data_IF_224650897098
#
_entry.id   IF_224650897098
#
_cell.length_a   1.000
_cell.length_b   1.000
_cell.length_c   1.000
_cell.angle_alpha   90.00
_cell.angle_beta   90.00
_cell.angle_gamma   90.00
#
_symmetry.space_group_name_H-M   'P 1'
#
loop_
_entity.id
_entity.type
_entity.pdbx_description
1 polymer ?
#
# COMPACT_ATOMS: atom_id res chain seq x y z
N UNK A 1 13.73 -3.38 -18.52
CA UNK A 1 14.68 -2.39 -17.67
C UNK A 1 12.93 -3.02 -16.51
N UNK A 2 13.70 -3.37 -15.04
CA UNK A 2 12.46 -3.46 -14.13
C UNK A 2 12.24 -1.66 -13.84
N UNK A 3 10.81 -1.39 -14.39
CA UNK A 3 10.75 -0.02 -13.67
C UNK A 3 10.64 -0.21 -12.02
N UNK A 4 11.87 0.09 -11.39
CA UNK A 4 11.52 0.56 -10.15
C UNK A 4 10.85 1.97 -9.97
N UNK A 5 9.96 1.88 -9.74
CA UNK A 5 9.47 3.07 -9.73
C UNK A 5 9.52 3.33 -8.14
N UNK A 6 9.59 4.56 -7.84
CA UNK A 6 9.67 5.04 -6.19
C UNK A 6 8.24 4.95 -5.26
N UNK A 7 8.58 4.33 -4.45
CA UNK A 7 7.22 4.24 -3.82
C UNK A 7 6.88 5.06 -2.98
N UNK A 8 5.51 5.71 -3.42
CA UNK A 8 5.05 7.16 -2.68
C UNK A 8 4.20 7.01 -1.53
N UNK A 9 4.27 8.10 -0.76
CA UNK A 9 3.47 8.28 0.54
C UNK A 9 1.94 8.29 0.31
N UNK A 10 1.82 8.36 -0.68
CA UNK A 10 -0.13 7.79 -1.26
C UNK A 10 -0.26 6.66 -1.81
N UNK A 11 0.94 5.56 -1.49
CA UNK A 11 1.01 4.15 -2.03
C UNK A 11 0.26 3.82 -0.69
N UNK A 12 -0.69 2.36 -0.87
CA UNK A 12 -0.94 1.87 0.35
C UNK A 12 -0.57 0.86 0.63
N UNK A 13 -0.29 0.35 1.69
CA UNK A 13 0.09 -1.15 1.95
C UNK A 13 -1.42 -2.09 2.52
N UNK A 14 -1.36 -3.01 1.39
CA UNK A 14 -2.47 -4.15 1.51
C UNK A 14 -2.07 -5.27 2.32
N UNK A 15 -2.88 -5.21 3.43
CA UNK A 15 -2.62 -6.87 3.98
C UNK A 15 -3.76 -8.12 3.82
N UNK A 16 -3.26 -9.22 4.10
CA UNK A 16 -4.34 -10.13 3.54
C UNK A 16 -5.58 -10.19 4.56
N UNK A 17 -5.77 -9.57 5.25
CA UNK A 17 -7.28 -9.71 5.99
C UNK A 17 -7.71 -8.53 5.51
N UNK A 18 -7.67 -8.07 4.28
CA UNK A 18 -8.13 -6.60 3.74
C UNK A 18 -7.98 -5.40 4.10
N UNK A 19 -7.20 -5.16 5.87
CA UNK A 19 -6.58 -4.03 6.05
C UNK A 19 -6.10 -3.69 5.41
N UNK A 20 -5.69 -1.73 5.04
CA UNK A 20 -4.85 -1.29 4.57
C UNK A 20 -4.55 -0.11 5.24
N UNK A 21 -3.26 0.73 5.01
CA UNK A 21 -3.19 2.07 5.27
C UNK A 21 -1.88 2.39 4.48
N UNK A 22 -1.94 3.69 4.03
CA UNK A 22 -0.92 4.74 3.50
C UNK A 22 0.62 4.27 3.87
N UNK A 23 1.21 4.45 3.24
CA UNK A 23 2.90 4.10 3.13
C UNK A 23 3.31 5.08 3.95
N UNK A 24 2.86 6.17 4.20
CA UNK A 24 3.30 6.96 5.28
C UNK A 24 3.10 6.56 6.49
N UNK A 25 1.62 6.05 6.81
CA UNK A 25 1.58 5.65 8.01
C UNK A 25 1.92 4.32 8.33
N UNK A 26 2.44 3.57 7.67
CA UNK A 26 3.35 2.39 7.73
C UNK A 26 4.45 2.19 8.51
N UNK A 27 4.72 3.21 9.04
CA UNK A 27 6.07 3.69 10.48
C UNK A 27 4.85 3.07 11.86
N UNK A 28 3.70 4.00 11.42
CA UNK A 28 2.92 3.39 13.04
C UNK A 28 2.34 2.20 13.33
N UNK A 29 2.39 1.53 12.29
CA UNK A 29 1.91 -0.23 11.88
C UNK A 29 3.17 -1.01 11.58
N UNK A 30 4.06 -0.94 12.12
CA UNK A 30 5.56 -1.71 12.14
C UNK A 30 5.06 -2.74 13.19
N UNK A 31 4.25 -2.91 13.61
CA UNK A 31 3.86 -4.18 14.76
C UNK A 31 2.99 -5.00 14.15
N UNK A 32 2.20 -4.76 12.95
CA UNK A 32 1.44 -5.42 11.73
C UNK A 32 2.86 -6.54 11.07
N UNK A 33 1.95 -7.38 10.47
CA UNK A 33 2.73 -8.26 9.37
C UNK A 33 3.71 -7.63 8.35
N UNK A 34 5.06 -7.94 8.21
CA UNK A 34 5.74 -7.95 6.73
C UNK A 34 5.16 -8.33 5.82
N UNK A 35 4.02 -9.07 5.74
CA UNK A 35 3.45 -9.38 4.27
C UNK A 35 1.83 -8.52 3.49
N UNK A 36 2.79 -7.64 3.54
CA UNK A 36 1.73 -6.60 2.83
C UNK A 36 2.35 -6.26 1.26
N UNK A 37 0.99 -5.69 0.54
CA UNK A 37 1.58 -5.35 -0.63
C UNK A 37 1.39 -4.03 -0.91
N UNK A 38 2.65 -3.25 -1.41
CA UNK A 38 2.46 -2.18 -1.91
C UNK A 38 1.63 -1.75 -3.30
N UNK A 39 0.65 -1.16 -2.83
CA UNK A 39 -0.96 -0.82 -4.38
C UNK A 39 -0.16 0.72 -4.68
N UNK A 40 0.09 0.83 -6.35
CA UNK A 40 0.53 2.05 -6.19
C UNK A 40 -0.95 3.36 -6.08
N UNK A 41 -0.44 4.21 -5.69
CA UNK A 41 -1.69 5.45 -5.92
C UNK A 41 -1.91 5.60 -7.64
N UNK A 42 -1.33 5.88 -8.56
CA UNK A 42 -1.53 5.21 -9.96
C UNK A 42 -2.41 4.87 -10.16
N UNK A 43 -2.68 3.06 -9.77
CA UNK A 43 -3.43 2.39 -9.96
C UNK A 43 -4.37 1.83 -10.01
N UNK A 44 -5.62 1.44 -11.48
CA UNK A 44 -6.65 1.10 -10.81
C UNK A 44 -6.84 0.20 -9.29
N UNK A 45 -6.44 -0.61 -8.72
CA UNK A 45 -6.47 -1.08 -7.62
C UNK A 45 -6.56 -0.18 -6.53
N UNK A 46 -5.75 0.42 -6.03
CA UNK A 46 -6.02 1.24 -4.94
C UNK A 46 -7.38 2.05 -4.71
N UNK A 47 -7.74 2.67 -6.17
CA UNK A 47 -8.78 3.34 -6.55
C UNK A 47 -9.56 2.13 -6.01
N UNK A 48 -9.81 1.01 -6.28
CA UNK A 48 -10.73 0.14 -6.00
C UNK A 48 -10.72 0.18 -4.04
N UNK A 49 -10.10 -0.04 -3.93
CA UNK A 49 -9.42 -0.15 -2.09
C UNK A 49 -9.74 1.29 -1.68
N UNK A 50 -9.85 2.07 -1.81
CA UNK A 50 -9.86 3.28 -1.03
C UNK A 50 -11.32 4.15 -1.70
N UNK A 51 -12.06 3.44 -2.71
CA UNK A 51 -13.61 3.74 -2.77
C UNK A 51 -14.52 2.96 -2.90
N UNK A 52 -14.14 1.68 -2.51
CA UNK A 52 -14.55 0.63 -2.28
C UNK A 52 -15.46 0.71 -1.11
#
# INVERSE_FOLDING_TARGET
MSDIRPIRNEDICLWPDDTWCYFEDLEEYLWMSDDFEVIPCDSTRWNEIVNG
#
